data_IF_414840639599
#
_entry.id   IF_414840639599
#
_cell.length_a   1.000
_cell.length_b   1.000
_cell.length_c   1.000
_cell.angle_alpha   90.00
_cell.angle_beta   90.00
_cell.angle_gamma   90.00
#
_symmetry.space_group_name_H-M   'P 1'
#
loop_
_entity.id
_entity.type
_entity.pdbx_description
1 polymer ?
#
# COMPACT_ATOMS: atom_id res chain seq x y z
N UNK A 1 -12.51 1.50 22.94
CA UNK A 1 -12.39 0.63 22.14
C UNK A 1 -11.49 -0.26 22.26
N UNK A 2 -10.98 0.51 23.18
CA UNK A 2 -9.00 -0.03 23.51
C UNK A 2 -8.71 -1.11 24.61
N UNK A 3 -10.01 -1.26 25.56
CA UNK A 3 -9.92 -2.43 25.95
C UNK A 3 -10.64 -4.10 26.28
N UNK A 4 -10.04 -4.25 24.66
CA UNK A 4 -10.43 -5.88 24.65
C UNK A 4 -8.99 -6.78 23.95
N UNK A 5 -8.14 -5.24 23.25
CA UNK A 5 -6.75 -5.85 22.75
C UNK A 5 -5.97 -7.40 23.47
N UNK A 6 -5.68 -7.86 23.49
CA UNK A 6 -4.92 -8.73 24.04
C UNK A 6 -3.93 -8.45 24.35
N UNK A 7 -2.66 -8.76 25.87
CA UNK A 7 -1.34 -7.97 25.94
C UNK A 7 -0.24 -8.00 24.41
N UNK A 8 -0.06 -7.02 24.33
CA UNK A 8 1.24 -7.06 23.39
C UNK A 8 2.33 -8.05 23.73
N UNK A 9 2.67 -8.42 22.52
CA UNK A 9 3.88 -9.70 22.70
C UNK A 9 4.96 -9.29 22.43
N UNK A 10 5.56 -7.77 22.40
CA UNK A 10 6.59 -7.27 21.68
C UNK A 10 6.39 -5.82 22.07
N UNK A 11 7.55 -5.32 22.33
CA UNK A 11 7.94 -3.72 22.94
C UNK A 11 8.28 -2.99 21.03
N UNK A 12 8.21 -3.39 20.25
CA UNK A 12 8.28 -2.89 19.17
C UNK A 12 7.14 -1.99 17.88
N UNK A 13 6.36 -3.30 18.34
CA UNK A 13 4.96 -2.55 18.04
C UNK A 13 4.14 -1.37 18.61
N UNK A 14 3.56 -0.72 17.74
CA UNK A 14 3.09 0.53 18.92
C UNK A 14 1.48 -0.02 19.08
N UNK A 15 1.04 0.62 20.03
CA UNK A 15 -0.76 0.07 20.44
C UNK A 15 -1.29 0.46 19.44
N UNK A 16 -1.16 1.12 18.06
CA UNK A 16 -2.00 1.66 17.07
C UNK A 16 -1.67 0.14 15.70
N UNK A 17 -0.51 -0.22 15.62
CA UNK A 17 -0.28 -0.60 14.87
C UNK A 17 -0.38 -2.80 15.08
N UNK A 18 0.09 -2.75 16.38
CA UNK A 18 -0.89 -3.66 16.95
C UNK A 18 -2.51 -4.07 17.00
N UNK A 19 -3.36 -2.99 16.89
CA UNK A 19 -4.43 -3.08 17.06
C UNK A 19 -5.43 -3.40 15.52
N UNK A 20 -4.29 -2.52 14.56
CA UNK A 20 -4.53 -2.99 13.34
C UNK A 20 -4.19 -4.46 13.14
N UNK A 21 -3.19 -5.24 13.60
CA UNK A 21 -2.84 -6.52 13.04
C UNK A 21 -3.98 -7.41 13.88
N UNK A 22 -4.21 -6.70 14.81
CA UNK A 22 -5.60 -7.49 15.84
C UNK A 22 -6.81 -8.27 14.26
N UNK A 23 -7.36 -6.22 14.17
CA UNK A 23 -8.02 -6.50 13.09
C UNK A 23 -7.98 -6.65 11.72
N UNK A 24 -6.56 -7.19 11.18
CA UNK A 24 -6.33 -7.59 10.33
C UNK A 24 -6.45 -9.05 9.88
N UNK A 25 -5.62 -9.51 11.57
CA UNK A 25 -5.92 -10.99 11.55
C UNK A 25 -7.64 -11.90 11.81
N UNK A 26 -8.46 -11.01 12.22
CA UNK A 26 -9.99 -11.49 12.08
C UNK A 26 -10.68 -11.32 11.27
N UNK A 27 -10.46 -10.33 9.66
CA UNK A 27 -10.79 -9.74 9.11
C UNK A 27 -9.89 -11.02 8.05
N UNK A 28 -8.91 -11.35 8.14
CA UNK A 28 -8.19 -11.73 6.41
C UNK A 28 -8.03 -13.15 6.91
N UNK A 29 -8.69 -14.12 6.58
CA UNK A 29 -8.48 -15.60 6.76
C UNK A 29 -7.09 -16.11 6.66
N UNK A 30 -6.65 -15.60 5.37
CA UNK A 30 -4.76 -15.84 5.48
C UNK A 30 -3.87 -15.31 6.10
N UNK A 31 -4.21 -14.44 7.11
CA UNK A 31 -3.35 -13.36 8.07
C UNK A 31 -3.86 -13.82 9.60
N UNK A 32 -4.51 -15.11 9.63
CA UNK A 32 -5.16 -15.36 11.05
C UNK A 32 -3.97 -15.32 12.37
N UNK A 33 -2.48 -16.03 11.63
CA UNK A 33 -2.00 -15.85 12.58
C UNK A 33 -0.23 -15.15 12.42
N UNK A 34 -0.83 -13.46 11.70
CA UNK A 34 0.46 -13.41 11.41
C UNK A 34 1.19 -12.26 13.01
N UNK A 35 0.74 -12.11 13.73
CA UNK A 35 0.72 -11.74 14.54
C UNK A 35 1.92 -12.63 15.51
N UNK A 36 1.59 -13.79 15.80
CA UNK A 36 2.22 -14.80 16.47
C UNK A 36 3.54 -15.34 15.34
N UNK A 37 3.48 -15.08 14.06
CA UNK A 37 4.21 -15.42 12.83
C UNK A 37 5.18 -14.31 13.04
N UNK A 38 4.82 -12.65 13.10
CA UNK A 38 6.03 -11.74 12.75
C UNK A 38 6.41 -11.86 14.59
N UNK A 39 5.96 -12.47 15.59
CA UNK A 39 6.54 -12.54 17.09
C UNK A 39 7.72 -13.77 17.37
N UNK A 40 7.36 -14.43 16.30
CA UNK A 40 8.38 -15.70 16.45
C UNK A 40 9.74 -15.70 15.70
N UNK A 41 9.70 -14.41 14.62
CA UNK A 41 10.40 -14.47 13.27
C UNK A 41 11.06 -13.27 13.16
N UNK A 42 12.14 -12.90 14.21
CA UNK A 42 12.96 -11.50 14.20
C UNK A 42 13.09 -10.97 12.72
N UNK A 43 12.94 -11.20 11.63
CA UNK A 43 13.03 -10.57 9.69
C UNK A 43 12.05 -9.98 10.11
N UNK A 44 10.97 -10.50 10.37
CA UNK A 44 9.68 -9.39 10.28
C UNK A 44 9.50 -7.59 10.64
N UNK A 45 10.37 -7.77 11.83
CA UNK A 45 10.40 -6.29 12.45
C UNK A 45 11.71 -5.46 11.61
N UNK A 46 13.13 -6.57 11.12
CA UNK A 46 13.84 -6.23 10.37
C UNK A 46 13.19 -5.40 9.16
N UNK A 47 12.20 -6.14 8.49
CA UNK A 47 12.03 -5.81 7.22
C UNK A 47 10.69 -4.89 6.50
N UNK A 48 10.08 -4.46 7.84
CA UNK A 48 9.59 -3.39 8.39
C UNK A 48 9.38 -1.83 8.67
N UNK A 49 11.27 -2.36 9.22
CA UNK A 49 12.04 -0.90 9.80
C UNK A 49 12.42 -0.57 8.22
N UNK A 50 12.82 -0.57 7.43
CA UNK A 50 13.69 -0.79 6.13
C UNK A 50 12.96 0.77 5.58
N UNK A 51 13.76 1.23 4.99
CA UNK A 51 13.34 2.50 4.40
C UNK A 51 12.03 2.31 3.27
N UNK A 52 12.23 1.43 2.19
CA UNK A 52 10.85 0.89 1.25
C UNK A 52 11.00 -0.56 1.60
N UNK A 53 10.13 -0.74 2.41
CA UNK A 53 9.91 -2.23 2.97
C UNK A 53 8.76 -2.69 1.58
N UNK A 54 8.48 -2.27 0.86
CA UNK A 54 7.96 -2.90 -0.31
C UNK A 54 8.38 -3.07 -1.37
N UNK A 55 9.53 -2.57 -1.99
CA UNK A 55 10.93 -2.76 -2.75
C UNK A 55 11.74 -4.06 -2.31
N UNK A 56 11.53 -4.27 -1.00
CA UNK A 56 12.47 -5.02 -0.65
C UNK A 56 11.39 -6.88 -0.59
N UNK A 57 12.33 -7.69 -0.44
CA UNK A 57 11.70 -8.75 0.17
C UNK A 57 11.07 -9.57 1.42
N UNK A 58 10.14 -9.70 1.10
CA UNK A 58 9.18 -9.98 2.45
C UNK A 58 9.92 -11.07 3.08
N UNK A 59 9.91 -11.14 4.26
CA UNK A 59 10.48 -12.40 4.98
C UNK A 59 9.47 -13.87 4.77
N UNK A 60 8.06 -13.72 4.20
CA UNK A 60 7.40 -14.94 3.44
C UNK A 60 7.36 -14.55 1.87
N UNK A 61 7.97 -15.16 1.58
CA UNK A 61 8.10 -15.35 -0.04
C UNK A 61 7.07 -15.26 -0.82
N UNK A 62 6.21 -16.17 -0.40
CA UNK A 62 4.82 -16.49 -0.88
C UNK A 62 3.84 -15.99 -0.97
N UNK A 63 4.24 -14.98 0.36
CA UNK A 63 2.75 -13.81 0.39
C UNK A 63 2.44 -13.11 -1.16
N UNK A 64 1.26 -13.34 -1.49
CA UNK A 64 0.74 -11.97 -2.12
C UNK A 64 0.89 -11.17 -2.40
N UNK A 65 1.14 -10.34 -3.37
CA UNK A 65 0.86 -9.00 -3.26
C UNK A 65 0.20 -7.68 -2.76
N UNK A 66 -0.99 -8.21 -2.64
CA UNK A 66 -2.40 -8.18 -2.11
C UNK A 66 -2.44 -8.41 -0.30
N UNK A 67 -1.58 -8.98 0.23
CA UNK A 67 -1.63 -9.25 1.55
C UNK A 67 -0.17 -8.36 1.83
N UNK A 68 0.81 -8.38 1.66
CA UNK A 68 2.17 -7.80 1.13
C UNK A 68 1.53 -5.93 1.25
N UNK A 69 0.43 -5.91 0.61
CA UNK A 69 0.16 -4.19 0.87
C UNK A 69 -0.85 -4.19 1.65
N UNK A 70 -1.19 -5.09 2.33
CA UNK A 70 -2.36 -4.98 4.14
C UNK A 70 -1.81 -5.21 4.96
N UNK A 71 -0.65 -5.88 5.21
CA UNK A 71 0.67 -5.50 6.22
C UNK A 71 1.05 -4.43 6.41
N UNK A 72 1.64 -3.79 5.22
CA UNK A 72 2.41 -2.55 5.04
C UNK A 72 1.64 -1.80 5.41
N UNK A 73 -0.19 -1.54 5.19
CA UNK A 73 -0.99 -0.64 5.46
C UNK A 73 -1.07 -0.75 6.79
N UNK A 74 -1.22 -1.68 7.78
CA UNK A 74 -1.18 -2.02 9.09
C UNK A 74 -0.08 -1.39 9.88
N UNK A 75 0.98 -1.10 9.22
CA UNK A 75 2.24 -0.80 10.32
C UNK A 75 3.25 -0.09 9.62
N UNK A 76 2.60 0.33 8.62
CA UNK A 76 3.78 1.66 7.66
C UNK A 76 2.40 2.58 6.63
N UNK A 77 1.97 2.72 7.02
CA UNK A 77 0.69 3.83 6.67
C UNK A 77 1.17 4.79 5.52
N UNK A 78 2.75 5.53 6.08
CA UNK A 78 3.45 6.17 5.21
C UNK A 78 4.01 5.74 3.93
N UNK A 79 4.02 4.15 3.80
CA UNK A 79 4.15 3.35 2.49
C UNK A 79 2.98 2.98 1.89
N UNK A 80 1.94 2.93 2.07
CA UNK A 80 0.72 2.21 1.84
C UNK A 80 0.66 3.11 0.37
N UNK A 81 0.63 4.13 -0.03
CA UNK A 81 0.78 4.15 -1.35
C UNK A 81 1.65 4.07 -2.30
N UNK A 82 2.91 3.81 -2.19
CA UNK A 82 4.03 3.12 -2.62
C UNK A 82 3.57 1.79 -2.90
N UNK A 83 3.55 0.42 -1.74
CA UNK A 83 3.02 -0.09 -2.28
C UNK A 83 1.84 -0.98 -2.97
N UNK A 84 0.87 0.49 -2.90
CA UNK A 84 -0.69 0.15 -4.14
C UNK A 84 0.17 0.27 -5.36
N UNK A 85 0.72 1.21 -5.54
CA UNK A 85 1.35 1.67 -6.76
C UNK A 85 2.12 0.59 -7.24
N UNK A 86 2.89 0.03 -6.61
CA UNK A 86 3.52 -1.49 -6.62
C UNK A 86 2.30 -2.69 -7.26
N UNK A 87 1.35 -2.97 -6.59
CA UNK A 87 0.41 -3.57 -6.88
C UNK A 87 -0.34 -3.34 -8.24
N UNK A 88 -0.49 -2.07 -8.20
CA UNK A 88 -1.39 -1.87 -9.40
C UNK A 88 -0.05 -2.16 -10.74
N UNK A 89 1.37 -1.78 -10.80
CA UNK A 89 2.05 -1.36 -11.84
C UNK A 89 2.51 -3.29 -12.07
N UNK A 90 2.45 -4.40 -10.95
CA UNK A 90 2.49 -5.76 -11.11
C UNK A 90 1.19 -6.65 -11.65
N UNK A 91 -0.14 -6.09 -11.45
CA UNK A 91 -1.00 -6.69 -12.04
C UNK A 91 -1.68 -5.85 -13.33
N UNK A 92 -1.49 -4.79 -13.63
CA UNK A 92 -2.27 -3.58 -14.68
C UNK A 92 -1.01 -3.24 -15.50
N UNK A 93 0.20 -3.41 -15.39
CA UNK A 93 1.54 -2.83 -16.40
C UNK A 93 1.65 -1.36 -15.34
N UNK A 94 2.97 -0.90 -15.95
CA UNK A 94 3.52 0.39 -15.78
C UNK A 94 2.13 1.63 -16.15
N UNK A 95 1.65 1.62 -17.15
CA UNK A 95 1.02 2.45 -17.75
C UNK A 95 -0.53 2.76 -16.81
N UNK A 96 -0.65 2.15 -15.98
CA UNK A 96 -1.66 2.29 -15.09
C UNK A 96 -1.35 3.32 -13.95
N UNK A 97 0.01 3.03 -13.38
CA UNK A 97 0.82 4.29 -12.23
C UNK A 97 1.14 5.86 -12.77
N UNK A 98 1.16 5.93 -13.57
CA UNK A 98 1.58 7.59 -14.23
C UNK A 98 0.40 8.63 -14.59
N UNK A 99 0.66 9.78 -14.83
CA UNK A 99 -0.44 10.95 -15.35
C UNK A 99 -0.75 10.40 -17.00
N UNK A 100 -2.04 10.41 -17.29
CA UNK A 100 -2.50 10.44 -18.20
C UNK A 100 -1.67 11.76 -19.92
N UNK A 101 -1.22 11.40 -20.50
CA UNK A 101 -0.43 11.79 -21.49
C UNK A 101 -1.74 13.09 -22.20
N UNK A 102 -2.01 14.16 -22.26
CA UNK A 102 -2.71 14.62 -22.67
C UNK A 102 -3.28 14.54 -24.50
N UNK A 103 -1.79 14.33 -25.17
CA UNK A 103 -1.42 13.74 -26.76
C UNK A 103 -2.53 12.66 -26.82
N UNK A 104 -2.20 11.80 -26.11
CA UNK A 104 -2.90 10.10 -26.26
C UNK A 104 -4.38 10.15 -25.61
N UNK A 105 -4.95 11.26 -24.69
CA UNK A 105 -6.27 11.84 -24.35
C UNK A 105 -7.00 12.26 -25.15
N UNK A 106 -6.43 13.49 -26.26
CA UNK A 106 -6.82 13.72 -27.03
C UNK A 106 -7.25 12.96 -28.85
N UNK A 107 -5.96 12.18 -28.69
CA UNK A 107 -6.40 11.29 -29.48
C UNK A 107 -7.06 10.57 -29.56
N UNK A 108 -7.55 9.90 -28.20
CA UNK A 108 -8.69 8.73 -27.89
C UNK A 108 -10.04 9.83 -27.85
N UNK A 109 -10.25 10.96 -28.06
CA UNK A 109 -11.37 11.94 -27.77
C UNK A 109 -12.39 11.93 -28.91
N UNK A 110 -13.66 12.24 -29.33
CA UNK A 110 -14.18 12.64 -29.84
C UNK A 110 -14.59 13.99 -30.01
N UNK A 111 -15.07 14.44 -31.72
CA UNK A 111 -15.88 15.35 -31.03
C UNK A 111 -17.10 15.76 -30.12
N UNK A 112 -17.80 15.24 -29.61
CA UNK A 112 -19.01 15.02 -28.77
C UNK A 112 -18.46 14.80 -27.38
N UNK A 113 -16.98 14.11 -27.36
CA UNK A 113 -16.40 13.97 -26.06
C UNK A 113 -15.52 15.58 -25.45
N UNK A 114 -15.82 16.22 -24.43
CA UNK A 114 -15.25 17.27 -23.65
C UNK A 114 -13.70 16.61 -23.25
N UNK A 115 -12.82 17.47 -23.06
CA UNK A 115 -11.87 17.57 -22.49
C UNK A 115 -11.73 18.68 -21.39
N UNK A 116 -11.75 18.15 -20.26
CA UNK A 116 -11.71 18.89 -19.26
C UNK A 116 -10.21 18.95 -18.36
N UNK A 117 -9.13 19.90 -18.58
CA UNK A 117 -7.97 19.47 -17.46
C UNK A 117 -8.39 20.67 -16.39
N UNK A 118 -7.88 19.54 -15.25
CA UNK A 118 -7.43 20.28 -13.90
C UNK A 118 -6.21 20.38 -13.78
N UNK A 119 -5.97 21.94 -13.31
CA UNK A 119 -4.76 22.35 -13.01
C UNK A 119 -4.69 22.93 -11.59
N UNK A 120 -3.42 22.95 -10.88
CA UNK A 120 -3.10 23.72 -10.06
C UNK A 120 -3.02 24.83 -9.99
N UNK A 121 -3.49 26.32 -9.06
CA UNK A 121 -3.14 27.38 -8.81
C UNK A 121 -1.86 27.63 -9.46
N UNK A 122 -2.10 28.47 -10.77
CA UNK A 122 -0.47 28.97 -11.20
C UNK A 122 0.18 28.19 -12.61
N UNK A 123 -0.75 27.11 -12.85
CA UNK A 123 -0.27 26.15 -14.22
C UNK A 123 -0.73 26.77 -14.85
N UNK A 124 -0.26 27.12 -15.91
CA UNK A 124 -1.06 27.60 -17.43
C UNK A 124 -1.31 26.19 -18.52
N UNK A 125 -2.62 25.70 -18.46
CA UNK A 125 -2.91 24.82 -19.38
C UNK A 125 -3.09 24.79 -20.37
N UNK A 126 -2.49 26.11 -21.26
CA UNK A 126 -2.33 26.18 -23.01
C UNK A 126 -1.53 26.80 -23.03
N UNK A 127 -0.09 26.71 -22.01
CA UNK A 127 1.15 26.72 -22.68
C UNK A 127 1.78 25.09 -23.32
N UNK A 128 1.43 24.76 -24.23
CA UNK A 128 2.00 23.23 -25.21
C UNK A 128 2.44 24.12 -26.50
#
# INVERSE_FOLDING_TARGET
LLSQCPRKPKDWLTDTTYANLIALSERVPKLHNIIDTMCRKEPWKHWIDKDRPEEEQCPDADLPMVLKLLIIRAMREDRFVATARMLVTQTLGEEHTGHADLDEVLAASTSITPIICICEPGDDATSS
#
